data_IF_251656581679
#
_entry.id   IF_251656581679
#
_cell.length_a   1.000
_cell.length_b   1.000
_cell.length_c   1.000
_cell.angle_alpha   90.00
_cell.angle_beta   90.00
_cell.angle_gamma   90.00
#
_symmetry.space_group_name_H-M   'P 1'
#
loop_
_entity.id
_entity.type
_entity.pdbx_description
1 polymer ?
#
# COMPACT_ATOMS: atom_id res chain seq x y z
N UNK A 1 -68.69 -18.41 9.07
CA UNK A 1 -67.34 -17.32 9.59
C UNK A 1 -65.82 -18.53 9.57
N UNK A 2 -66.15 -19.34 9.11
CA UNK A 2 -65.09 -20.51 8.51
C UNK A 2 -64.03 -19.59 7.80
N UNK A 3 -64.56 -19.01 6.83
CA UNK A 3 -63.82 -18.83 5.28
C UNK A 3 -63.43 -17.45 5.00
N UNK A 4 -63.87 -16.46 6.15
CA UNK A 4 -63.35 -15.35 6.11
C UNK A 4 -62.04 -15.08 6.80
N UNK A 5 -61.52 -16.02 7.98
CA UNK A 5 -60.06 -15.96 8.34
C UNK A 5 -58.74 -17.00 7.15
N UNK A 6 -59.74 -17.32 6.51
CA UNK A 6 -58.31 -17.41 5.09
C UNK A 6 -58.77 -16.58 4.02
N UNK A 7 -59.65 -15.58 3.67
CA UNK A 7 -59.61 -14.26 3.29
C UNK A 7 -58.41 -13.45 3.96
N UNK A 8 -58.43 -13.32 5.46
CA UNK A 8 -57.77 -12.51 6.35
C UNK A 8 -56.90 -12.79 5.54
N UNK A 9 -56.22 -14.54 5.69
CA UNK A 9 -54.14 -14.70 5.68
C UNK A 9 -53.63 -14.63 4.39
N UNK A 10 -54.68 -14.20 3.40
CA UNK A 10 -54.56 -14.09 1.57
C UNK A 10 -54.05 -12.83 1.66
N UNK A 11 -54.71 -11.41 2.16
CA UNK A 11 -54.23 -10.12 2.35
C UNK A 11 -53.37 -9.90 3.04
N UNK A 12 -53.25 -10.87 4.05
CA UNK A 12 -51.63 -10.02 4.74
C UNK A 12 -50.67 -10.40 4.09
N UNK A 13 -50.23 -11.67 2.89
CA UNK A 13 -49.04 -11.84 1.91
C UNK A 13 -49.18 -11.17 0.61
N UNK A 14 -50.16 -10.45 0.65
CA UNK A 14 -50.54 -9.33 -0.47
C UNK A 14 -49.98 -8.14 -0.14
N UNK A 15 -49.36 -7.19 1.37
CA UNK A 15 -49.06 -6.38 1.70
C UNK A 15 -47.21 -6.37 2.16
N UNK A 16 -46.99 -7.58 2.08
CA UNK A 16 -45.37 -7.45 2.02
C UNK A 16 -44.73 -6.83 0.78
N UNK A 17 -45.61 -6.72 -0.11
CA UNK A 17 -44.39 -6.32 -1.24
C UNK A 17 -44.53 -5.22 -1.77
N UNK A 18 -44.77 -4.33 -1.31
CA UNK A 18 -44.80 -2.89 -1.08
C UNK A 18 -44.06 -2.01 0.20
N UNK A 19 -42.83 -2.54 0.76
CA UNK A 19 -41.98 -2.30 0.85
C UNK A 19 -40.96 -1.38 0.64
N UNK A 20 -41.33 -0.21 -0.93
CA UNK A 20 -40.05 0.47 -1.40
C UNK A 20 -39.37 0.94 -0.61
N UNK A 21 -38.28 1.15 0.72
CA UNK A 21 -37.23 1.70 0.44
C UNK A 21 -35.98 1.66 -0.78
N UNK A 22 -36.32 3.10 -1.17
CA UNK A 22 -34.84 3.83 -2.41
C UNK A 22 -34.24 3.66 -1.58
N UNK A 23 -33.29 2.58 -1.06
CA UNK A 23 -31.92 2.45 -1.13
C UNK A 23 -31.69 1.69 -3.07
N UNK A 24 -31.49 2.36 -4.01
CA UNK A 24 -30.53 2.14 -4.65
C UNK A 24 -29.11 2.25 -4.77
N UNK A 25 -28.66 0.85 -3.49
CA UNK A 25 -27.43 0.50 -3.70
C UNK A 25 -27.91 -0.55 -4.81
N UNK A 26 -28.09 -0.60 -5.62
CA UNK A 26 -28.00 -1.40 -6.91
C UNK A 26 -26.35 -2.26 -7.32
N UNK A 27 -26.31 -3.39 -6.28
CA UNK A 27 -24.98 -3.90 -6.48
C UNK A 27 -24.79 -4.14 -8.52
N UNK A 28 -24.16 -3.70 -9.09
CA UNK A 28 -23.65 -3.47 -10.24
C UNK A 28 -23.63 -5.05 -10.67
N UNK A 29 -24.70 -5.86 -11.19
CA UNK A 29 -24.47 -7.36 -11.52
C UNK A 29 -24.65 -6.86 -12.98
N UNK A 30 -23.36 -6.81 -13.48
CA UNK A 30 -23.81 -6.94 -15.00
C UNK A 30 -23.03 -7.95 -15.63
N UNK A 31 -23.05 -9.24 -14.88
CA UNK A 31 -22.69 -10.75 -15.72
C UNK A 31 -23.12 -10.74 -16.77
N UNK A 32 -22.40 -10.16 -18.25
CA UNK A 32 -23.33 -9.91 -19.46
C UNK A 32 -21.78 -9.50 -20.82
N UNK A 33 -22.16 -9.90 -21.66
CA UNK A 33 -21.00 -9.48 -22.61
C UNK A 33 -21.14 -7.89 -23.34
N UNK A 34 -19.76 -7.58 -23.33
CA UNK A 34 -20.26 -6.06 -24.16
C UNK A 34 -19.94 -5.92 -26.05
N UNK A 35 -19.45 -7.65 -26.25
CA UNK A 35 -19.15 -7.81 -27.60
C UNK A 35 -17.96 -7.49 -27.79
N UNK A 36 -17.00 -6.98 -27.25
CA UNK A 36 -15.62 -7.21 -27.36
C UNK A 36 -14.69 -7.09 -25.67
N UNK A 37 -13.38 -7.67 -26.00
CA UNK A 37 -12.45 -7.73 -25.24
C UNK A 37 -11.64 -6.71 -24.95
N UNK A 38 -11.71 -6.20 -23.45
CA UNK A 38 -10.18 -5.32 -23.02
C UNK A 38 -9.42 -6.04 -22.08
N UNK A 39 -8.02 -5.42 -22.31
CA UNK A 39 -7.26 -5.54 -21.29
C UNK A 39 -6.64 -4.24 -20.76
N UNK A 40 -6.53 -4.22 -19.97
CA UNK A 40 -5.02 -3.14 -18.81
C UNK A 40 -4.04 -3.47 -19.39
N UNK A 41 -2.93 -2.90 -20.24
CA UNK A 41 -1.97 -3.38 -20.29
C UNK A 41 -0.84 -3.55 -19.41
N UNK A 42 0.38 -4.64 -19.74
CA UNK A 42 1.08 -5.28 -18.65
C UNK A 42 2.42 -4.36 -18.44
N UNK A 43 2.10 -3.01 -19.38
CA UNK A 43 2.99 -1.96 -19.40
C UNK A 43 2.39 -1.08 -18.41
N UNK A 44 1.02 -0.81 -18.12
CA UNK A 44 0.57 -0.14 -16.69
C UNK A 44 1.34 -0.18 -15.47
N UNK A 45 1.61 0.76 -14.89
CA UNK A 45 2.49 1.04 -13.65
C UNK A 45 1.42 2.17 -12.46
N UNK A 46 2.04 2.12 -11.32
CA UNK A 46 1.49 3.51 -10.11
C UNK A 46 2.26 2.81 -8.95
N UNK A 47 2.46 4.01 -8.37
CA UNK A 47 2.67 4.24 -6.65
C UNK A 47 1.51 5.13 -5.94
N UNK A 48 1.83 4.72 -5.00
CA UNK A 48 0.89 5.63 -4.00
C UNK A 48 1.59 4.71 -2.71
N UNK A 49 2.58 5.74 -2.23
CA UNK A 49 3.19 5.41 -0.82
C UNK A 49 3.06 6.52 -0.36
N UNK A 50 3.30 6.83 1.15
CA UNK A 50 3.11 7.87 1.87
C UNK A 50 3.89 7.62 3.50
N UNK A 51 3.19 8.54 4.19
CA UNK A 51 4.48 8.92 6.07
C UNK A 51 3.27 8.34 6.78
N UNK A 52 2.55 7.49 7.65
CA UNK A 52 1.47 7.38 8.58
C UNK A 52 1.98 8.75 9.59
N UNK A 53 1.10 9.28 10.34
CA UNK A 53 1.28 10.38 11.46
C UNK A 53 2.37 9.43 12.72
N UNK A 54 3.26 9.83 13.02
CA UNK A 54 4.12 9.66 14.18
C UNK A 54 3.07 9.08 15.72
N UNK A 55 2.49 8.28 16.27
CA UNK A 55 2.65 8.45 17.59
C UNK A 55 1.02 7.95 17.32
N UNK A 56 0.73 7.90 16.02
CA UNK A 56 -0.84 7.06 16.13
C UNK A 56 -0.68 5.53 15.64
N UNK A 57 -1.83 4.76 16.05
CA UNK A 57 -1.71 3.44 15.62
C UNK A 57 -1.46 3.68 14.08
N UNK A 58 -1.04 2.79 13.39
CA UNK A 58 -0.76 2.91 11.94
C UNK A 58 -2.26 2.67 11.35
N UNK A 59 -3.87 1.83 11.77
CA UNK A 59 -4.69 1.68 11.12
C UNK A 59 -5.52 2.93 11.55
N UNK A 60 -5.08 3.93 12.21
CA UNK A 60 -5.80 4.98 12.49
C UNK A 60 -5.29 6.53 11.90
N UNK A 61 -3.81 5.94 11.84
CA UNK A 61 -2.73 7.19 11.65
C UNK A 61 -3.06 8.42 10.14
N UNK A 62 -3.45 9.34 10.18
CA UNK A 62 -3.61 10.13 8.69
C UNK A 62 -1.91 9.42 8.02
N UNK A 63 -1.78 9.83 6.92
CA UNK A 63 -1.34 9.69 5.66
C UNK A 63 -0.59 11.10 5.26
N UNK A 64 0.92 11.41 5.27
CA UNK A 64 1.57 12.27 4.32
C UNK A 64 1.96 11.76 3.13
N UNK A 65 1.13 11.74 2.07
CA UNK A 65 1.50 11.61 0.42
C UNK A 65 2.81 11.93 -0.12
N UNK A 66 3.85 11.03 0.05
CA UNK A 66 5.22 10.94 -0.85
C UNK A 66 5.04 10.75 -2.46
N UNK A 67 4.45 9.82 -2.54
CA UNK A 67 4.23 9.64 -3.99
C UNK A 67 3.36 9.32 -4.39
N UNK A 68 2.36 10.06 -5.71
CA UNK A 68 1.19 9.44 -5.85
C UNK A 68 1.38 9.21 -7.62
N UNK A 69 2.00 8.49 -8.40
CA UNK A 69 1.58 8.18 -9.71
C UNK A 69 0.76 6.59 -10.25
N UNK A 70 0.07 7.03 -11.38
CA UNK A 70 -0.42 5.84 -12.35
C UNK A 70 -0.19 6.16 -13.69
N UNK A 71 0.14 5.17 -14.81
CA UNK A 71 -0.06 5.39 -16.15
C UNK A 71 -0.60 4.13 -16.29
N UNK A 72 -2.12 4.32 -16.67
CA UNK A 72 -2.51 3.05 -17.22
C UNK A 72 -3.54 3.20 -18.48
N UNK A 73 -2.32 2.30 -19.30
CA UNK A 73 -3.42 2.01 -20.73
C UNK A 73 -3.94 0.89 -20.81
N UNK A 74 -5.56 0.93 -21.33
CA UNK A 74 -6.14 0.24 -21.53
C UNK A 74 -6.39 -0.15 -23.19
N UNK A 75 -6.56 -1.51 -23.66
CA UNK A 75 -6.25 -1.58 -24.98
C UNK A 75 -7.53 -2.56 -25.22
N UNK A 76 -8.07 -2.34 -26.74
CA UNK A 76 -8.62 -3.20 -27.04
C UNK A 76 -8.20 -4.50 -27.68
N UNK A 77 -8.57 -5.63 -27.30
CA UNK A 77 -7.88 -7.10 -27.29
C UNK A 77 -8.85 -7.84 -28.36
N UNK A 78 -10.27 -7.63 -28.61
CA UNK A 78 -10.67 -8.54 -29.13
C UNK A 78 -12.13 -7.85 -29.71
N UNK A 79 -13.00 -8.01 -30.80
CA UNK A 79 -14.17 -7.02 -31.04
C UNK A 79 -14.45 -6.05 -31.88
N UNK A 80 -15.27 -5.68 -31.66
CA UNK A 80 -15.61 -4.15 -32.21
C UNK A 80 -16.62 -3.50 -31.51
N UNK A 81 -15.85 -1.85 -31.76
CA UNK A 81 -16.77 -0.67 -30.52
C UNK A 81 -17.78 -0.05 -31.39
N UNK A 82 -18.44 -0.43 -32.31
CA UNK A 82 -19.81 -0.51 -33.12
C UNK A 82 -20.67 0.21 -32.45
N UNK A 83 -20.92 -0.68 -31.39
CA UNK A 83 -22.21 -0.57 -30.52
C UNK A 83 -21.90 0.16 -29.32
N UNK A 84 -20.95 1.00 -29.20
CA UNK A 84 -20.54 1.54 -27.67
C UNK A 84 -19.99 3.16 -27.84
N UNK A 85 -21.48 3.28 -26.73
CA UNK A 85 -21.21 4.74 -26.74
C UNK A 85 -19.83 5.45 -26.49
N UNK A 86 -19.26 5.08 -25.28
CA UNK A 86 -18.35 5.22 -24.46
C UNK A 86 -17.74 4.04 -23.58
N UNK A 87 -16.28 4.47 -23.52
CA UNK A 87 -15.34 3.48 -22.59
C UNK A 87 -14.85 4.82 -21.41
N UNK A 88 -15.27 4.03 -20.19
CA UNK A 88 -14.79 4.82 -19.11
C UNK A 88 -13.55 4.33 -18.45
N UNK A 89 -12.88 4.82 -17.58
CA UNK A 89 -12.09 4.07 -16.49
C UNK A 89 -12.71 5.24 -15.37
N UNK A 90 -13.13 4.14 -14.47
CA UNK A 90 -13.59 4.91 -13.34
C UNK A 90 -12.82 4.18 -12.23
N UNK A 91 -12.93 5.54 -10.76
CA UNK A 91 -12.03 5.11 -9.92
C UNK A 91 -12.55 4.81 -8.73
N UNK A 92 -12.68 3.98 -7.46
CA UNK A 92 -13.13 3.84 -6.26
C UNK A 92 -12.24 3.78 -4.92
N UNK A 93 -12.04 4.57 -4.00
CA UNK A 93 -11.42 4.56 -2.75
C UNK A 93 -12.07 4.19 -2.10
N UNK A 94 -11.57 2.52 -1.59
CA UNK A 94 -12.04 1.54 -0.57
C UNK A 94 -13.13 1.20 -1.48
N UNK A 95 -14.53 1.45 -0.78
CA UNK A 95 -15.74 1.47 -0.96
C UNK A 95 -16.39 2.70 -0.97
N UNK A 96 -15.77 4.13 -1.12
CA UNK A 96 -16.50 5.10 -1.45
C UNK A 96 -16.83 5.38 -2.47
N UNK A 97 -17.41 6.57 -3.09
CA UNK A 97 -17.97 7.20 -4.15
C UNK A 97 -16.81 6.79 -5.58
N UNK A 98 -18.09 6.33 -6.56
CA UNK A 98 -16.95 5.89 -7.61
C UNK A 98 -16.95 7.28 -8.57
N UNK A 99 -16.10 7.81 -8.83
CA UNK A 99 -15.46 8.84 -10.14
C UNK A 99 -14.72 8.57 -11.66
N UNK A 100 -15.18 9.34 -12.24
CA UNK A 100 -14.34 9.18 -13.70
C UNK A 100 -13.29 9.56 -13.56
N UNK A 101 -12.26 8.77 -14.01
CA UNK A 101 -11.03 9.51 -14.36
C UNK A 101 -10.70 10.07 -15.57
N UNK A 102 -11.31 9.00 -16.67
CA UNK A 102 -11.02 9.23 -18.09
C UNK A 102 -12.41 8.89 -18.88
N UNK A 103 -12.77 9.26 -20.10
CA UNK A 103 -13.69 8.38 -20.62
C UNK A 103 -13.32 8.61 -22.21
N UNK A 104 -13.94 7.54 -23.25
CA UNK A 104 -13.50 8.05 -24.79
C UNK A 104 -14.43 6.94 -25.27
N UNK A 105 -14.56 7.60 -26.59
CA UNK A 105 -15.29 6.50 -27.52
C UNK A 105 -14.26 5.65 -28.33
N UNK A 106 -13.35 5.34 -28.32
CA UNK A 106 -12.32 4.57 -29.06
C UNK A 106 -11.11 4.00 -28.31
N UNK A 107 -10.70 3.03 -28.19
CA UNK A 107 -9.61 2.50 -27.85
C UNK A 107 -7.69 2.45 -28.67
N UNK A 108 -6.94 2.02 -28.23
CA UNK A 108 -6.46 2.59 -26.15
C UNK A 108 -7.19 4.13 -25.93
N UNK A 109 -7.11 3.59 -24.50
CA UNK A 109 -7.39 4.74 -23.55
C UNK A 109 -6.21 4.89 -22.71
N UNK A 110 -5.34 6.18 -22.74
CA UNK A 110 -4.14 6.15 -21.65
C UNK A 110 -4.90 7.45 -20.73
N UNK A 111 -4.55 7.23 -19.22
CA UNK A 111 -4.23 7.70 -18.15
C UNK A 111 -3.02 8.14 -17.40
N UNK A 112 -2.64 9.36 -17.41
CA UNK A 112 -1.78 9.55 -16.65
C UNK A 112 -2.36 10.36 -15.08
N UNK A 113 -1.98 9.97 -14.14
CA UNK A 113 -2.27 10.84 -13.01
C UNK A 113 -0.56 10.89 -12.19
N UNK A 114 -0.56 12.39 -11.31
CA UNK A 114 0.85 12.66 -11.39
C UNK A 114 0.70 13.42 -10.02
N UNK A 115 -0.58 13.06 -8.92
CA UNK A 115 -0.56 14.28 -8.20
C UNK A 115 -1.68 12.97 -7.01
N UNK A 116 -1.74 13.09 -6.01
CA UNK A 116 -2.34 12.97 -4.91
C UNK A 116 -3.77 13.83 -5.06
N UNK A 117 -3.92 15.04 -5.30
CA UNK A 117 -5.06 15.68 -5.60
C UNK A 117 -5.91 15.30 -6.93
N UNK A 118 -5.25 14.58 -7.68
CA UNK A 118 -5.55 13.82 -8.89
C UNK A 118 -6.51 12.30 -8.64
N UNK A 119 -5.46 11.79 -7.42
CA UNK A 119 -6.29 10.62 -7.17
C UNK A 119 -7.33 10.89 -6.24
N UNK A 120 -7.99 12.23 -5.61
CA UNK A 120 -8.84 11.82 -4.49
C UNK A 120 -10.30 12.78 -5.44
N UNK A 121 -9.82 13.20 -6.52
CA UNK A 121 -10.81 14.24 -7.18
C UNK A 121 -12.10 13.39 -7.61
N UNK A 122 -13.19 13.87 -7.37
CA UNK A 122 -14.41 13.27 -7.00
C UNK A 122 -14.82 12.34 -6.11
N UNK A 123 -13.82 11.67 -5.15
CA UNK A 123 -14.10 10.46 -4.21
C UNK A 123 -14.66 11.72 -2.73
N UNK A 124 -14.62 13.13 -2.64
CA UNK A 124 -14.90 13.29 -2.04
C UNK A 124 -14.38 13.85 0.11
N UNK A 125 -13.12 13.00 -0.93
CA UNK A 125 -12.05 13.04 0.53
C UNK A 125 -10.78 14.01 0.38
N UNK A 126 -10.43 14.05 1.62
CA UNK A 126 -8.79 14.85 1.44
C UNK A 126 -7.88 14.12 1.81
N UNK A 127 -6.61 14.41 2.05
CA UNK A 127 -5.09 13.63 2.25
C UNK A 127 -5.44 13.06 3.78
N UNK A 128 -6.01 13.75 4.25
CA UNK A 128 -5.91 13.38 5.66
C UNK A 128 -7.10 11.98 6.03
N UNK A 129 -7.98 11.56 4.91
CA UNK A 129 -8.87 10.88 5.36
C UNK A 129 -7.91 9.42 5.14
N UNK A 130 -7.03 10.11 4.01
CA UNK A 130 -6.17 8.42 3.90
C UNK A 130 -5.39 7.67 5.16
N UNK A 131 -5.54 6.39 4.73
CA UNK A 131 -4.67 5.52 5.69
C UNK A 131 -3.65 4.36 4.85
N UNK A 132 -2.79 4.14 5.37
CA UNK A 132 -2.03 3.02 4.83
C UNK A 132 -2.95 1.91 5.08
N UNK A 133 -2.96 1.09 3.77
CA UNK A 133 -3.49 -0.12 3.65
C UNK A 133 -4.93 0.45 2.65
N UNK A 134 -5.32 1.97 2.06
CA UNK A 134 -6.37 2.37 1.80
C UNK A 134 -5.79 1.35 -0.18
N UNK A 135 -7.10 1.40 -0.43
CA UNK A 135 -7.12 0.70 -1.97
C UNK A 135 -7.67 1.37 -3.24
N UNK A 136 -6.90 2.21 -3.83
CA UNK A 136 -7.86 2.79 -5.11
C UNK A 136 -7.77 1.54 -6.01
N UNK A 137 -8.84 1.79 -6.52
CA UNK A 137 -9.55 0.61 -7.54
C UNK A 137 -10.25 0.94 -8.61
N UNK A 138 -9.36 0.85 -10.13
CA UNK A 138 -9.53 1.30 -11.76
C UNK A 138 -9.76 0.13 -12.01
N UNK A 139 -11.92 0.60 -12.72
CA UNK A 139 -12.12 -0.14 -13.08
C UNK A 139 -12.69 0.68 -14.44
N UNK A 140 -12.15 -0.70 -15.50
CA UNK A 140 -13.14 -0.13 -17.19
C UNK A 140 -14.22 0.21 -17.04
N UNK A 141 -15.34 0.48 -17.59
CA UNK A 141 -16.90 0.48 -17.65
C UNK A 141 -16.97 0.84 -19.10
N UNK A 142 -18.18 0.31 -19.87
CA UNK A 142 -18.42 0.54 -21.13
C UNK A 142 -19.73 0.76 -20.84
N UNK A 143 -20.49 2.26 -21.37
CA UNK A 143 -21.64 2.20 -21.75
C UNK A 143 -21.92 2.01 -23.34
N UNK A 144 -23.02 1.18 -23.80
CA UNK A 144 -23.53 1.18 -25.27
C UNK A 144 -24.49 2.04 -25.74
N UNK A 145 -24.71 1.95 -26.63
CA UNK A 145 -25.83 3.16 -27.17
C UNK A 145 -26.81 2.78 -27.17
N UNK A 146 -27.40 1.78 -26.20
CA UNK A 146 -28.46 1.49 -25.66
C UNK A 146 -28.95 2.02 -24.55
N UNK A 147 -28.03 2.77 -23.72
CA UNK A 147 -27.92 2.70 -22.38
C UNK A 147 -27.25 1.86 -21.42
N UNK A 148 -26.84 0.17 -21.79
CA UNK A 148 -26.72 -0.64 -21.01
C UNK A 148 -25.01 -0.54 -20.30
N UNK A 149 -24.75 -0.68 -19.38
CA UNK A 149 -23.35 -0.43 -18.67
C UNK A 149 -22.46 -1.60 -18.55
N UNK A 150 -21.67 -1.96 -18.98
CA UNK A 150 -20.33 -3.24 -18.32
C UNK A 150 -19.64 -2.64 -17.62
N UNK A 151 -18.90 -3.39 -16.46
CA UNK A 151 -17.98 -3.32 -15.94
C UNK A 151 -16.94 -4.21 -16.40
N UNK A 152 -15.40 -4.79 -16.55
CA UNK A 152 -14.71 -5.25 -17.15
C UNK A 152 -13.83 -5.82 -15.28
N UNK A 153 -14.30 -7.51 -14.98
CA UNK A 153 -13.52 -8.25 -14.52
C UNK A 153 -12.18 -7.97 -13.92
N UNK A 154 -11.45 -9.02 -13.84
CA UNK A 154 -9.83 -8.86 -14.05
C UNK A 154 -9.16 -8.29 -14.83
N UNK A 155 -9.42 -8.41 -15.91
CA UNK A 155 -8.91 -8.09 -17.37
C UNK A 155 -8.95 -6.11 -17.58
N UNK A 156 -10.03 -5.55 -16.58
CA UNK A 156 -10.61 -4.43 -16.89
C UNK A 156 -10.11 -3.76 -15.53
N UNK A 157 -9.57 -4.19 -14.65
CA UNK A 157 -9.15 -3.42 -13.18
C UNK A 157 -7.40 -3.77 -13.20
N UNK A 158 -7.41 -2.64 -11.98
CA UNK A 158 -5.88 -1.91 -11.59
C UNK A 158 -6.00 -1.93 -10.55
N UNK A 159 -5.34 -1.97 -9.32
CA UNK A 159 -5.87 -1.56 -7.92
C UNK A 159 -4.35 -1.14 -7.73
N UNK A 160 -3.90 0.07 -6.47
CA UNK A 160 -3.10 0.45 -6.22
C UNK A 160 -3.24 1.27 -4.44
N UNK A 161 -2.38 0.12 -3.72
CA UNK A 161 -2.44 0.50 -2.37
C UNK A 161 -1.93 1.33 -1.71
N UNK A 162 -2.13 1.98 -0.83
CA UNK A 162 -1.49 3.23 -0.37
C UNK A 162 -0.32 2.36 0.83
N UNK A 163 1.01 2.24 0.37
CA UNK A 163 1.54 1.52 1.40
C UNK A 163 2.64 2.73 1.72
N UNK A 164 3.66 2.41 2.56
CA UNK A 164 4.72 3.31 3.16
C UNK A 164 5.39 3.61 2.56
N UNK A 165 6.13 4.63 2.22
CA UNK A 165 7.50 5.06 1.36
C UNK A 165 8.36 5.04 2.87
N UNK A 166 9.67 4.31 1.94
CA UNK A 166 10.48 4.17 3.29
C UNK A 166 12.10 4.71 1.96
N UNK A 167 12.46 5.78 2.21
CA UNK A 167 14.06 6.29 1.72
C UNK A 167 14.99 6.15 3.05
N UNK A 168 15.96 5.09 3.09
CA UNK A 168 16.82 4.91 4.35
C UNK A 168 18.02 5.40 3.94
N UNK A 169 18.58 6.06 2.37
CA UNK A 169 19.35 6.24 1.86
C UNK A 169 20.54 7.63 2.48
N UNK A 170 21.40 7.15 2.83
CA UNK A 170 22.21 8.43 3.63
C UNK A 170 23.39 7.94 4.29
N UNK A 171 23.98 8.85 4.74
CA UNK A 171 25.12 8.83 6.17
C UNK A 171 24.12 9.30 7.31
N UNK A 172 24.79 8.45 8.40
CA UNK A 172 24.12 8.41 9.58
C UNK A 172 25.15 8.38 10.58
N UNK A 173 24.58 9.86 11.74
CA UNK A 173 25.59 9.10 13.31
C UNK A 173 24.44 8.11 13.92
N UNK A 174 25.72 7.03 13.96
CA UNK A 174 24.60 5.67 15.12
C UNK A 174 25.59 6.22 16.28
N UNK A 175 24.80 5.63 17.08
CA UNK A 175 25.11 5.28 18.63
C UNK A 175 24.24 4.02 18.99
N UNK A 176 24.61 3.48 19.74
CA UNK A 176 23.77 2.40 20.69
C UNK A 176 23.83 2.76 22.44
N UNK A 177 22.82 1.87 23.21
CA UNK A 177 22.95 1.55 24.52
C UNK A 177 23.50 0.75 25.35
N UNK A 178 24.54 0.81 25.23
CA UNK A 178 26.04 -0.34 25.30
C UNK A 178 26.86 0.70 25.73
N UNK A 179 27.45 1.20 25.17
CA UNK A 179 28.21 1.92 25.01
C UNK A 179 28.46 3.53 24.36
N UNK A 180 29.52 4.43 24.98
CA UNK A 180 28.91 6.07 24.23
C UNK A 180 29.58 5.88 22.90
N UNK A 181 29.65 4.99 22.17
CA UNK A 181 30.41 5.20 20.88
C UNK A 181 29.35 6.32 20.39
N UNK A 182 29.82 7.01 18.94
CA UNK A 182 29.05 7.96 17.90
C UNK A 182 29.95 7.76 16.75
N UNK A 183 29.61 7.29 15.73
CA UNK A 183 30.23 7.38 14.71
C UNK A 183 29.74 7.33 13.14
N UNK A 184 30.59 7.74 12.18
CA UNK A 184 29.39 7.90 11.03
C UNK A 184 29.53 6.54 9.88
N UNK A 185 27.99 6.30 9.52
CA UNK A 185 27.78 4.43 8.41
C UNK A 185 26.96 5.63 7.55
N UNK A 186 27.11 4.36 6.76
CA UNK A 186 26.24 4.95 5.26
C UNK A 186 25.12 3.65 5.38
N UNK A 187 23.82 4.07 4.98
CA UNK A 187 22.74 2.94 4.89
C UNK A 187 22.21 3.02 3.05
N UNK A 188 22.28 2.03 2.51
CA UNK A 188 22.09 2.28 0.83
C UNK A 188 20.80 1.30 0.42
N UNK A 189 20.20 1.27 -0.40
CA UNK A 189 19.06 0.51 -0.53
C UNK A 189 19.52 -0.57 -1.71
N UNK A 190 19.64 -1.97 -1.34
CA UNK A 190 20.02 -3.12 -2.44
C UNK A 190 18.95 -2.50 -3.73
N UNK A 191 19.44 -3.60 -4.99
CA UNK A 191 18.58 -3.89 -5.90
C UNK A 191 17.06 -4.79 -5.62
N UNK A 192 17.29 -5.34 -4.91
CA UNK A 192 16.05 -5.82 -4.15
C UNK A 192 14.72 -5.16 -3.43
N UNK A 193 15.17 -4.05 -3.19
CA UNK A 193 14.60 -3.02 -2.52
C UNK A 193 14.67 -2.99 -0.65
N UNK A 194 15.61 -4.03 -0.23
CA UNK A 194 16.21 -4.04 0.97
C UNK A 194 16.98 -2.92 1.25
N UNK A 195 17.44 -2.73 2.88
CA UNK A 195 18.61 -2.03 3.09
C UNK A 195 19.75 -2.10 3.75
N UNK A 196 20.72 -2.20 3.29
CA UNK A 196 22.20 -2.50 3.36
C UNK A 196 22.89 -1.09 4.11
N UNK A 197 23.25 -1.69 5.28
CA UNK A 197 23.79 -0.65 6.45
C UNK A 197 25.14 -1.07 6.56
N UNK A 198 26.30 -0.38 6.54
CA UNK A 198 27.81 -0.52 6.86
C UNK A 198 27.90 -1.09 8.19
N UNK A 199 27.23 -0.49 9.25
CA UNK A 199 26.98 -1.11 10.59
C UNK A 199 25.84 -1.28 11.39
N UNK A 200 25.36 -2.76 11.45
CA UNK A 200 23.99 -2.94 11.36
C UNK A 200 23.85 -3.07 13.37
N UNK A 201 25.18 -3.57 13.99
CA UNK A 201 25.15 -3.98 15.09
C UNK A 201 25.40 -2.44 16.29
N UNK A 202 24.89 -1.24 15.71
CA UNK A 202 25.42 -0.23 16.52
C UNK A 202 26.40 -0.18 17.15
N UNK A 203 27.88 -0.60 16.23
CA UNK A 203 28.83 -0.42 16.53
C UNK A 203 29.42 -1.40 17.97
N UNK A 204 28.77 -2.41 18.23
CA UNK A 204 28.76 -3.27 19.22
C UNK A 204 29.92 -4.01 19.24
N UNK A 205 30.54 -4.73 18.02
CA UNK A 205 31.25 -5.35 17.78
C UNK A 205 32.93 -4.54 17.42
N UNK A 206 32.85 -3.06 16.65
CA UNK A 206 33.97 -2.63 16.55
C UNK A 206 34.15 -1.71 17.36
N UNK A 207 33.52 -0.84 17.77
CA UNK A 207 34.03 0.23 18.40
C UNK A 207 33.75 0.06 20.13
N UNK A 208 32.54 -0.66 20.78
CA UNK A 208 32.46 -1.00 21.81
C UNK A 208 33.26 -1.78 22.59
N UNK A 209 33.70 -2.81 21.72
CA UNK A 209 34.92 -3.86 22.24
C UNK A 209 36.10 -3.27 21.92
N UNK A 210 36.06 -2.49 21.32
CA UNK A 210 37.60 -1.40 20.58
C UNK A 210 38.52 -2.14 19.81
N UNK A 211 37.59 -3.59 18.80
CA UNK A 211 38.00 -4.27 17.73
C UNK A 211 37.59 -3.41 16.56
N UNK A 212 38.96 -2.59 15.72
CA UNK A 212 38.74 -2.10 14.82
C UNK A 212 38.08 -2.81 13.73
N UNK A 213 38.33 -4.27 13.44
CA UNK A 213 38.54 -4.94 12.47
C UNK A 213 37.51 -5.80 12.26
N UNK A 214 36.65 -6.03 13.21
CA UNK A 214 34.95 -6.36 13.01
C UNK A 214 33.86 -5.33 13.22
N UNK A 215 34.28 -4.86 11.70
CA UNK A 215 32.86 -3.98 11.24
C UNK A 215 31.71 -5.46 10.89
N UNK A 216 30.43 -4.91 10.83
CA UNK A 216 29.58 -5.75 11.00
C UNK A 216 27.97 -5.36 10.48
N UNK A 217 28.60 -5.45 9.36
CA UNK A 217 27.28 -4.81 7.99
C UNK A 217 26.20 -6.11 8.45
N UNK A 218 25.09 -5.17 7.32
CA UNK A 218 23.70 -5.95 7.50
C UNK A 218 22.80 -5.38 7.14
N UNK A 219 21.52 -6.63 6.49
CA UNK A 219 20.40 -5.67 5.95
C UNK A 219 19.04 -5.46 6.41
N UNK A 220 18.33 -4.70 6.25
CA UNK A 220 16.71 -4.86 6.82
C UNK A 220 15.92 -4.91 5.57
N UNK A 221 14.99 -4.52 6.02
CA UNK A 221 13.19 -4.45 5.32
C UNK A 221 12.39 -3.49 6.09
N UNK A 222 11.89 -2.53 5.58
CA UNK A 222 11.14 -1.69 6.14
C UNK A 222 9.88 -2.01 6.26
N UNK A 223 8.94 -1.78 6.98
CA UNK A 223 7.47 -2.14 6.46
C UNK A 223 6.48 -1.05 7.16
N UNK A 224 5.04 -1.27 6.87
CA UNK A 224 4.31 -0.27 7.37
C UNK A 224 3.90 -0.83 8.96
N UNK A 225 4.64 -0.85 9.89
CA UNK A 225 5.02 -1.69 11.32
C UNK A 225 6.28 -1.58 12.37
N UNK A 226 7.34 -0.96 11.27
CA UNK A 226 8.53 -0.95 11.23
C UNK A 226 9.76 -2.19 10.86
N UNK A 227 10.97 -2.31 11.52
CA UNK A 227 11.74 -3.08 10.83
C UNK A 227 11.79 -4.60 11.00
N UNK A 228 11.33 -4.90 9.96
CA UNK A 228 11.41 -6.40 9.50
C UNK A 228 12.98 -6.86 8.69
N UNK A 229 13.26 -7.85 9.70
CA UNK A 229 14.17 -8.44 9.08
C UNK A 229 13.99 -9.28 7.51
N UNK A 230 15.24 -9.44 6.78
CA UNK A 230 14.96 -9.98 5.28
C UNK A 230 15.67 -10.92 6.15
N UNK A 231 14.96 -12.38 5.70
CA UNK A 231 16.05 -13.72 5.97
C UNK A 231 17.22 -14.33 4.52
N UNK A 232 16.56 -13.62 3.70
CA UNK A 232 17.92 -13.50 2.97
C UNK A 232 19.48 -12.75 3.14
N UNK A 233 20.14 -12.63 3.51
CA UNK A 233 21.38 -11.40 3.37
C UNK A 233 21.85 -11.10 4.05
N UNK A 234 21.12 -11.46 5.65
CA UNK A 234 21.53 -10.64 6.97
C UNK A 234 22.69 -11.52 7.21
N UNK A 235 24.30 -10.54 6.88
CA UNK A 235 25.41 -11.15 7.53
C UNK A 235 25.50 -10.65 9.06
N UNK A 236 24.55 -10.24 9.81
CA UNK A 236 24.76 -10.00 10.97
C UNK A 236 23.78 -10.82 12.12
N UNK A 237 23.21 -11.37 11.35
CA UNK A 237 22.47 -12.62 12.32
C UNK A 237 22.93 -13.77 11.83
N UNK A 238 23.38 -14.26 12.76
CA UNK A 238 24.78 -15.77 12.42
C UNK A 238 25.22 -16.95 14.01
N UNK A 239 25.91 -18.02 13.48
CA UNK A 239 26.11 -18.35 14.62
C UNK A 239 26.99 -18.42 15.62
N UNK A 240 27.35 -17.17 15.97
CA UNK A 240 28.43 -16.32 16.75
C UNK A 240 27.88 -16.02 18.06
N UNK A 241 26.75 -16.03 18.12
CA UNK A 241 26.12 -15.12 19.57
C UNK A 241 25.99 -13.85 18.70
N UNK A 242 26.55 -13.12 17.86
CA UNK A 242 27.33 -11.57 17.59
C UNK A 242 25.81 -10.66 17.63
N UNK A 243 24.91 -11.06 17.55
CA UNK A 243 23.67 -10.61 17.67
C UNK A 243 22.61 -10.93 16.41
N UNK A 244 21.38 -10.18 16.67
CA UNK A 244 20.50 -10.30 15.80
C UNK A 244 19.57 -8.89 15.66
N UNK A 245 19.10 -8.02 14.85
CA UNK A 245 17.87 -7.47 14.77
C UNK A 245 16.94 -8.27 14.95
N UNK A 246 16.38 -7.52 15.69
CA UNK A 246 14.47 -8.45 16.45
C UNK A 246 13.77 -7.14 15.73
N UNK A 247 13.97 -6.00 15.92
CA UNK A 247 13.15 -5.13 15.30
C UNK A 247 13.38 -3.83 15.27
N UNK A 248 13.03 -2.95 15.36
CA UNK A 248 12.85 -1.50 14.85
C UNK A 248 11.87 -0.57 14.42
N UNK A 249 12.48 0.93 13.94
CA UNK A 249 11.57 1.80 13.80
C UNK A 249 12.31 2.84 12.90
N UNK A 250 11.20 2.57 11.82
CA UNK A 250 11.97 4.01 10.74
C UNK A 250 10.88 5.44 10.67
N UNK A 251 11.66 6.62 10.99
CA UNK A 251 11.12 7.51 11.15
C UNK A 251 11.63 8.37 10.02
N UNK A 252 10.68 8.83 9.13
CA UNK A 252 11.17 9.14 7.26
C UNK A 252 11.36 10.61 7.96
N UNK A 253 10.86 11.40 8.53
CA UNK A 253 10.47 12.60 8.90
C UNK A 253 11.86 13.37 9.64
N UNK A 254 11.77 12.48 10.52
CA UNK A 254 13.04 12.93 11.62
C UNK A 254 14.79 12.16 11.41
N UNK A 255 14.20 11.34 10.12
CA UNK A 255 15.59 10.89 9.22
C UNK A 255 16.07 9.41 10.29
N UNK A 256 15.54 8.90 11.64
CA UNK A 256 16.05 8.30 12.33
C UNK A 256 15.33 6.92 12.23
N UNK A 257 16.17 6.14 12.00
CA UNK A 257 16.23 4.52 12.42
C UNK A 257 16.67 4.14 13.46
N UNK A 258 15.60 3.38 14.68
CA UNK A 258 16.38 2.23 15.20
C UNK A 258 16.30 1.14 14.98
N UNK A 259 17.08 0.36 15.98
CA UNK A 259 17.38 -1.12 15.86
C UNK A 259 17.40 -1.76 17.27
N UNK A 260 16.65 -2.60 17.47
CA UNK A 260 16.42 -3.03 18.54
C UNK A 260 17.13 -4.64 18.46
N UNK A 261 18.14 -4.86 18.98
CA UNK A 261 19.13 -5.90 18.87
C UNK A 261 19.46 -7.10 20.22
N UNK A 262 19.51 -8.45 19.73
CA UNK A 262 20.23 -9.11 20.67
C UNK A 262 21.74 -8.93 21.03
N UNK A 263 22.48 -9.94 21.71
CA UNK A 263 23.88 -9.61 22.03
C UNK A 263 24.01 -11.28 23.22
N UNK A 264 24.47 -12.48 22.89
CA UNK A 264 25.11 -13.37 23.57
C UNK A 264 26.03 -13.78 23.46
N UNK A 265 27.02 -13.06 22.73
CA UNK A 265 28.31 -13.17 22.61
C UNK A 265 29.59 -12.31 23.88
N UNK A 266 28.75 -11.38 24.38
CA UNK A 266 29.76 -10.53 24.95
C UNK A 266 29.27 -10.76 26.51
N UNK A 267 29.51 -11.09 27.56
CA UNK A 267 29.15 -11.44 28.80
C UNK A 267 29.14 -9.74 29.50
N UNK A 268 30.02 -8.66 28.75
CA UNK A 268 29.77 -7.50 29.40
C UNK A 268 28.68 -6.46 28.54
N UNK A 269 28.06 -6.75 27.86
CA UNK A 269 27.39 -5.92 27.51
C UNK A 269 25.64 -7.23 27.41
N UNK A 270 24.97 -5.93 27.95
CA UNK A 270 23.33 -6.29 27.83
C UNK A 270 22.90 -7.39 26.65
N UNK A 271 21.84 -8.17 27.08
CA UNK A 271 21.74 -9.61 26.27
C UNK A 271 20.82 -8.79 25.33
N UNK A 272 20.13 -7.51 25.23
CA UNK A 272 19.53 -6.70 24.22
C UNK A 272 20.03 -5.15 24.56
N UNK A 273 19.91 -4.60 23.38
CA UNK A 273 20.39 -3.32 23.44
C UNK A 273 19.56 -2.31 21.93
N UNK A 274 20.04 -1.32 21.80
CA UNK A 274 19.34 -0.25 21.22
C UNK A 274 20.27 0.11 20.25
N UNK A 275 20.28 0.32 18.82
CA UNK A 275 21.02 1.02 18.11
C UNK A 275 20.02 2.18 17.33
N UNK A 276 20.72 3.33 17.64
CA UNK A 276 19.91 4.84 16.77
C UNK A 276 20.51 4.91 15.81
N UNK A 277 20.29 5.36 14.44
CA UNK A 277 20.74 6.08 13.74
C UNK A 277 20.39 7.49 13.50
N UNK A 278 20.62 8.44 12.98
CA UNK A 278 19.81 9.81 12.64
C UNK A 278 20.60 10.18 11.70
N UNK A 279 19.95 10.61 10.80
CA UNK A 279 20.15 10.93 9.07
C UNK A 279 20.94 12.52 9.62
N UNK A 280 21.86 12.66 8.65
CA UNK A 280 22.51 14.04 8.38
C UNK A 280 22.03 14.29 7.39
#
# INVERSE_FOLDING_TARGET
MKNIKKLLGLLTIALMVFSCTDDYSEAIEVSGNAGFLVDVSTQSSGALLGSPETGTPIADAPVTVSEAALDLNVLLVAGDLSTVSEVKITKQINNGTISVVAQSTTLPLNVSISSIAEFLQGSGLTESDLRIGDVVKFVVQVVKTDGQVYQFDNQGRFNLTLNCSSDLTGTYVMTNTVCASSEMVTISQNSDGTWALSQADGGLLQFCSSNTTFVNPGTIEVGCGGIVTSTEGAQYCGSNGIGCITGGSWDQNSGVLTLDNTNTFFTWAASSYTSTYVRI
#
